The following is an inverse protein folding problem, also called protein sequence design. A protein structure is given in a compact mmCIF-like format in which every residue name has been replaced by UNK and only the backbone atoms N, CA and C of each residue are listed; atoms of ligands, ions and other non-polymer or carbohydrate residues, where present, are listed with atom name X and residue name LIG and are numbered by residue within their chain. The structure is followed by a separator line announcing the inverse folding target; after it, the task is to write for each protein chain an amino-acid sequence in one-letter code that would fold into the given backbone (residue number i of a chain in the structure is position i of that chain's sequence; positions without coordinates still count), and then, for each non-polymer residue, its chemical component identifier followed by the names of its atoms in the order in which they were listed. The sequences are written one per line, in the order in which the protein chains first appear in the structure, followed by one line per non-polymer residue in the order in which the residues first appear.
data_IF_486105547966
#
_entry.id   IF_486105547966
#
_cell.length_a   1.000
_cell.length_b   1.000
_cell.length_c   1.000
_cell.angle_alpha   90.00
_cell.angle_beta   90.00
_cell.angle_gamma   90.00
#
_symmetry.space_group_name_H-M   'P 1'
#
loop_
_entity.id
_entity.type
_entity.pdbx_description
1 polymer ?
#
# COMPACT_ATOMS: atom_id res chain seq x y z
N UNK A 1 -15.44 -3.69 36.67
CA UNK A 1 -16.07 -3.06 35.79
C UNK A 1 -15.38 -1.95 35.06
N UNK A 2 -14.85 -1.21 36.09
CA UNK A 2 -14.59 0.33 35.40
C UNK A 2 -12.87 -0.26 34.80
N UNK A 3 -12.31 -1.15 34.98
CA UNK A 3 -11.04 -1.44 34.38
C UNK A 3 -11.06 -2.09 33.00
N UNK A 4 -11.63 -2.84 32.57
CA UNK A 4 -11.90 -3.09 31.26
C UNK A 4 -12.66 -2.03 30.15
N UNK A 5 -13.39 -1.07 30.95
CA UNK A 5 -14.00 -0.21 29.88
C UNK A 5 -12.99 1.08 29.40
N UNK A 6 -11.87 0.96 30.54
CA UNK A 6 -10.72 1.95 29.86
C UNK A 6 -9.68 1.72 29.03
N UNK A 7 -9.55 0.49 28.94
CA UNK A 7 -8.90 -0.76 28.41
C UNK A 7 -9.04 -0.69 27.13
N UNK A 8 -10.54 -0.42 26.76
CA UNK A 8 -10.94 -1.18 25.23
C UNK A 8 -11.21 0.61 24.66
N UNK A 9 -10.96 1.57 25.03
CA UNK A 9 -11.15 2.81 24.63
C UNK A 9 -10.51 3.37 23.85
N UNK A 10 -9.12 2.92 23.38
CA UNK A 10 -8.07 3.71 22.89
C UNK A 10 -7.25 2.90 21.82
N UNK A 11 -7.16 1.31 21.91
CA UNK A 11 -6.94 0.59 20.81
C UNK A 11 -7.68 1.10 19.38
N UNK A 12 -7.57 2.58 19.26
CA UNK A 12 -8.38 2.65 18.00
C UNK A 12 -6.82 2.40 16.55
N UNK A 13 -7.28 1.20 16.12
CA UNK A 13 -5.67 0.91 15.35
C UNK A 13 -5.96 2.10 14.24
N UNK A 14 -4.94 2.93 14.21
CA UNK A 14 -4.73 3.81 13.22
C UNK A 14 -4.06 3.58 12.12
N UNK A 15 -4.82 2.90 10.36
CA UNK A 15 -5.15 2.96 9.39
C UNK A 15 -4.45 4.03 8.78
N UNK A 16 -3.21 3.39 7.96
CA UNK A 16 -2.68 4.36 7.10
C UNK A 16 -2.59 3.86 5.55
N UNK A 17 -2.92 4.49 4.77
CA UNK A 17 -2.63 4.29 3.43
C UNK A 17 -2.08 4.99 2.28
N UNK A 18 -0.67 3.93 2.11
CA UNK A 18 0.30 4.97 1.29
C UNK A 18 0.00 4.89 -0.49
N UNK A 19 0.36 5.77 -1.08
CA UNK A 19 0.26 5.46 -2.40
C UNK A 19 1.71 5.56 -3.02
N UNK A 20 2.44 4.71 -3.55
CA UNK A 20 3.95 4.57 -3.98
C UNK A 20 3.59 4.06 -5.75
N UNK A 21 4.25 5.03 -6.81
CA UNK A 21 4.34 4.33 -7.99
C UNK A 21 5.17 3.04 -8.32
N UNK A 22 6.17 2.93 -7.44
CA UNK A 22 6.89 1.52 -7.04
C UNK A 22 7.65 0.88 -5.81
N UNK A 23 7.83 0.36 -5.13
CA UNK A 23 7.60 -0.82 -4.22
C UNK A 23 8.66 -2.01 -4.68
N UNK A 24 8.86 -2.75 -3.21
CA UNK A 24 9.62 -4.19 -3.31
C UNK A 24 8.63 -4.76 -4.05
N UNK A 25 8.87 -6.28 -4.65
CA UNK A 25 10.44 -6.24 -5.24
C UNK A 25 11.10 -5.47 -6.86
N UNK A 26 9.86 -4.84 -6.80
CA UNK A 26 9.81 -4.51 -8.56
C UNK A 26 10.93 -2.81 -8.60
N UNK A 27 11.21 -2.03 -7.66
CA UNK A 27 11.81 -0.97 -7.87
C UNK A 27 12.35 -0.89 -5.66
N UNK A 28 13.62 -1.51 -6.01
CA UNK A 28 14.21 -1.08 -4.41
C UNK A 28 15.00 -0.04 -4.86
N UNK A 29 15.21 1.66 -3.99
CA UNK A 29 15.84 2.55 -4.33
C UNK A 29 15.56 2.74 -2.56
N UNK A 30 16.46 4.32 -2.48
CA UNK A 30 16.03 4.89 -1.11
C UNK A 30 14.81 4.96 -0.21
N UNK A 31 14.01 5.54 -1.40
CA UNK A 31 12.82 5.79 -0.56
C UNK A 31 11.57 4.77 -0.11
N UNK A 32 11.97 3.56 -0.75
CA UNK A 32 11.24 2.26 -0.62
C UNK A 32 11.81 1.90 0.49
N UNK A 33 13.19 1.82 0.75
CA UNK A 33 13.86 1.22 1.80
C UNK A 33 13.33 2.32 3.01
N UNK A 34 13.24 3.50 2.66
CA UNK A 34 12.57 4.70 3.88
C UNK A 34 11.75 4.68 4.69
N UNK A 35 10.42 4.13 3.60
CA UNK A 35 9.32 3.72 3.69
C UNK A 35 9.39 2.26 4.45
N UNK A 36 9.92 1.35 4.11
CA UNK A 36 10.11 0.22 4.89
C UNK A 36 10.64 -0.08 6.91
N UNK A 37 11.51 1.03 6.57
CA UNK A 37 11.65 0.76 7.93
C UNK A 37 11.37 2.10 8.85
N UNK A 38 10.72 2.88 8.47
CA UNK A 38 9.48 3.60 8.80
C UNK A 38 8.17 2.57 9.08
N UNK A 39 7.99 2.16 8.62
CA UNK A 39 6.58 0.96 8.71
C UNK A 39 6.94 0.15 9.54
N UNK A 40 8.29 -0.57 9.76
CA UNK A 40 8.99 -1.65 10.30
C UNK A 40 9.10 -1.23 11.81
N UNK A 41 9.50 0.00 12.01
CA UNK A 41 9.60 0.82 13.51
C UNK A 41 8.39 1.02 13.99
N UNK A 42 7.58 1.42 13.57
CA UNK A 42 6.10 1.85 14.02
C UNK A 42 5.10 1.04 13.96
N UNK A 43 5.85 0.06 13.83
CA UNK A 43 4.55 -1.41 13.67
C UNK A 43 4.22 -1.94 15.31
N UNK A 44 4.41 -0.82 16.12
CA UNK A 44 3.10 -1.05 17.56
C UNK A 44 2.28 -1.85 17.47
N UNK A 45 0.78 -2.46 17.84
CA UNK A 45 -0.44 -3.07 18.05
C UNK A 45 -1.11 -1.74 17.26
N UNK A 46 -0.88 0.11 17.61
CA UNK A 46 -1.64 0.71 16.90
C UNK A 46 -1.73 1.11 15.47
N UNK A 47 -0.93 0.80 14.65
CA UNK A 47 -0.42 1.08 13.38
C UNK A 47 -0.86 -0.06 12.27
N UNK A 48 -1.88 0.07 11.34
CA UNK A 48 -1.75 -1.02 10.20
C UNK A 48 -1.72 -0.26 8.92
N UNK A 49 -0.79 -0.46 8.12
CA UNK A 49 0.08 0.40 6.59
C UNK A 49 -1.11 -0.49 5.96
N UNK A 50 -1.43 0.50 4.88
CA UNK A 50 -1.74 -0.32 3.42
C UNK A 50 -1.24 0.11 2.42
N UNK A 51 -0.39 -0.08 1.28
CA UNK A 51 0.03 0.62 0.11
C UNK A 51 -0.27 -0.09 -0.94
N UNK A 52 -0.94 1.30 -2.09
CA UNK A 52 -1.80 0.79 -3.21
C UNK A 52 -0.33 0.99 -4.07
N UNK A 53 0.29 0.36 -4.79
CA UNK A 53 1.31 0.36 -5.74
C UNK A 53 0.84 -0.03 -7.07
N UNK A 54 2.03 0.05 -8.19
CA UNK A 54 1.66 -0.26 -10.02
C UNK A 54 1.78 -1.83 -9.69
N UNK A 55 1.35 -2.68 -10.18
CA UNK A 55 1.34 -3.86 -10.88
C UNK A 55 1.68 -4.06 -12.59
N UNK A 56 3.52 -4.06 -11.84
CA UNK A 56 4.14 -4.47 -13.67
C UNK A 56 4.06 -5.80 -14.06
N UNK A 57 4.73 -6.78 -13.28
CA UNK A 57 5.09 -8.31 -13.15
C UNK A 57 3.82 -8.78 -13.00
N UNK A 58 3.42 -9.54 -13.80
CA UNK A 58 1.88 -10.48 -13.82
C UNK A 58 2.90 -11.57 -12.98
N UNK A 59 3.87 -12.07 -12.56
CA UNK A 59 4.38 -12.96 -11.85
C UNK A 59 4.27 -12.68 -10.46
N UNK A 60 4.05 -11.53 -9.87
CA UNK A 60 3.80 -11.17 -8.95
C UNK A 60 2.46 -11.56 -8.31
N UNK A 61 1.67 -11.08 -6.86
CA UNK A 61 0.51 -11.21 -6.36
C UNK A 61 -0.22 -9.73 -6.62
N UNK A 62 -1.56 -9.81 -6.86
CA UNK A 62 -2.09 -8.63 -6.58
C UNK A 62 -2.46 -7.51 -5.17
N UNK A 63 -1.54 -8.59 -4.45
CA UNK A 63 -1.94 -8.52 -3.13
C UNK A 63 -0.88 -9.60 -1.66
N UNK A 64 -0.06 -8.55 -1.44
CA UNK A 64 1.03 -9.34 -0.80
C UNK A 64 1.49 -8.55 1.07
N UNK A 65 2.00 -9.12 1.92
CA UNK A 65 2.40 -8.87 2.93
C UNK A 65 3.87 -8.58 2.87
N UNK A 66 4.12 -7.10 2.95
CA UNK A 66 5.82 -7.03 2.77
C UNK A 66 6.36 -6.44 4.28
N UNK A 67 6.93 -7.28 4.84
CA UNK A 67 7.23 -6.63 7.07
C UNK A 67 5.90 -6.29 7.02
N UNK A 68 5.46 -5.08 7.62
CA UNK A 68 4.12 -4.70 8.33
C UNK A 68 3.47 -3.85 7.54
N UNK A 69 3.60 -3.45 5.90
CA UNK A 69 2.81 -2.92 4.91
C UNK A 69 2.29 -4.60 4.08
N UNK A 70 0.70 -4.36 4.26
CA UNK A 70 -0.02 -4.65 3.30
C UNK A 70 -0.43 -4.12 1.65
N UNK A 71 0.74 -4.71 0.71
CA UNK A 71 0.46 -4.10 -0.62
C UNK A 71 -0.32 -4.65 -1.45
N UNK A 72 -1.10 -3.63 -2.10
CA UNK A 72 -2.50 -4.16 -3.06
C UNK A 72 -1.61 -3.06 -4.45
N UNK A 73 -1.50 -3.96 -5.35
CA UNK A 73 -1.11 -4.13 -6.99
C UNK A 73 -2.27 -4.10 -7.36
N UNK A 74 -2.01 -2.60 -8.58
CA UNK A 74 -3.12 -2.14 -9.29
C UNK A 74 -2.27 -1.82 -10.69
N UNK A 75 -2.86 -1.43 -11.68
CA UNK A 75 -2.18 -1.97 -13.12
C UNK A 75 -2.56 -3.16 -13.76
N UNK A 76 -2.57 -2.66 -15.05
CA UNK A 76 -2.47 -4.03 -16.52
C UNK A 76 -0.52 -4.67 -16.13
N UNK A 77 -0.12 -5.87 -16.26
CA UNK A 77 0.67 -6.08 -16.04
C UNK A 77 1.32 -7.46 -17.62
N UNK A 78 2.58 -7.05 -17.19
CA UNK A 78 3.16 -8.27 -18.22
C UNK A 78 4.09 -9.75 -17.61
N UNK A 79 4.28 -10.41 -18.29
CA UNK A 79 5.38 -11.45 -17.66
C UNK A 79 6.73 -11.02 -17.92
N UNK A 80 7.14 -10.73 -16.57
CA UNK A 80 8.93 -10.92 -17.00
C UNK A 80 9.39 -9.53 -17.66
N UNK A 81 8.54 -8.26 -16.71
CA UNK A 81 9.03 -6.93 -17.68
C UNK A 81 10.49 -6.35 -17.07
N UNK A 82 11.49 -6.07 -17.74
CA UNK A 82 12.40 -5.31 -17.66
C UNK A 82 12.06 -3.94 -17.36
N UNK A 83 12.68 -3.26 -16.36
CA UNK A 83 12.47 -1.78 -15.91
C UNK A 83 12.69 -0.93 -17.26
N UNK A 84 13.48 -1.29 -18.38
CA UNK A 84 12.90 -0.39 -19.41
C UNK A 84 11.53 -0.50 -20.46
N UNK A 85 11.13 -2.00 -19.66
CA UNK A 85 9.59 -2.19 -20.46
C UNK A 85 8.83 -1.26 -19.52
N UNK A 86 8.60 -0.73 -18.59
CA UNK A 86 7.83 0.37 -18.24
C UNK A 86 7.47 1.46 -18.51
N UNK A 87 8.55 1.97 -19.67
CA UNK A 87 7.99 3.04 -20.81
C UNK A 87 6.94 2.33 -21.94
N UNK A 88 6.98 0.94 -21.72
CA UNK A 88 6.41 0.39 -23.60
C UNK A 88 4.58 0.37 -23.16
N UNK A 89 3.86 0.68 -24.10
CA UNK A 89 2.31 0.62 -24.15
C UNK A 89 2.06 -0.75 -23.92
N UNK A 90 1.33 -2.06 -22.54
CA UNK A 90 0.79 -0.93 -21.97
C UNK A 90 0.73 -0.25 -20.75
N UNK A 91 2.55 -0.78 -20.23
CA UNK A 91 2.67 -0.26 -19.06
C UNK A 91 3.05 1.19 -18.66
N UNK A 92 3.47 2.00 -19.66
CA UNK A 92 3.45 3.11 -19.39
C UNK A 92 1.94 4.08 -19.29
N UNK A 93 0.79 3.32 -19.51
CA UNK A 93 -0.35 3.65 -19.23
C UNK A 93 -0.92 3.60 -17.72
N UNK A 94 -0.39 2.54 -17.30
CA UNK A 94 -0.63 2.07 -15.69
C UNK A 94 -0.46 3.92 -15.06
N UNK A 95 0.80 4.31 -15.50
CA UNK A 95 1.22 5.46 -14.74
C UNK A 95 0.01 6.76 -14.80
N UNK A 96 -0.40 6.91 -15.82
CA UNK A 96 -1.85 7.81 -15.95
C UNK A 96 -3.07 7.59 -15.53
N UNK A 97 -3.14 6.24 -15.45
CA UNK A 97 -4.87 5.74 -14.62
C UNK A 97 -4.31 4.99 -12.86
N UNK A 98 -3.11 5.42 -12.91
CA UNK A 98 -3.32 5.13 -11.39
C UNK A 98 -3.94 6.38 -9.92
N UNK A 99 -4.21 7.21 -10.72
CA UNK A 99 -4.82 8.26 -9.74
C UNK A 99 -5.93 7.69 -9.28
N UNK A 100 -6.73 7.29 -10.84
CA UNK A 100 -8.04 6.51 -10.41
C UNK A 100 -7.52 4.88 -9.74
N UNK A 101 -7.13 4.52 -9.98
CA UNK A 101 -7.40 2.71 -9.97
C UNK A 101 -6.58 2.87 -8.38
N UNK A 102 -5.49 3.47 -7.68
CA UNK A 102 -5.85 4.25 -6.73
C UNK A 102 -6.61 4.66 -5.29
N UNK A 103 -7.39 5.56 -6.52
CA UNK A 103 -8.84 6.05 -5.54
C UNK A 103 -10.07 4.89 -5.49
N UNK A 104 -10.09 4.09 -6.80
CA UNK A 104 -11.32 3.25 -6.43
C UNK A 104 -10.37 2.06 -5.47
N UNK A 105 -9.25 1.54 -5.59
CA UNK A 105 -8.68 0.82 -4.32
C UNK A 105 -8.93 1.03 -3.30
N UNK A 106 -8.71 2.69 -2.90
CA UNK A 106 -8.85 2.90 -1.65
C UNK A 106 -9.78 3.29 -1.04
N UNK A 107 -11.03 3.58 -2.24
CA UNK A 107 -12.40 3.55 -1.80
C UNK A 107 -13.02 2.20 -1.06
N UNK A 108 -12.52 1.15 -1.70
CA UNK A 108 -12.50 -0.06 -1.50
C UNK A 108 -12.18 -0.60 -0.10
N UNK A 109 -11.34 -0.27 -0.09
CA UNK A 109 -10.54 -0.52 1.67
C UNK A 109 -10.80 0.16 2.42
N UNK A 110 -11.43 1.42 2.12
CA UNK A 110 -12.28 2.15 3.59
C UNK A 110 -13.94 1.35 3.70
N UNK A 111 -14.27 0.97 2.92
CA UNK A 111 -15.36 0.53 2.84
C UNK A 111 -15.40 -0.95 3.74
N UNK A 112 -14.29 -1.30 3.40
CA UNK A 112 -14.02 -2.70 4.60
C UNK A 112 -13.73 -2.60 5.94
N UNK A 113 -12.47 -1.69 5.88
CA UNK A 113 -11.97 -1.01 7.55
C UNK A 113 -11.78 0.64 7.24
N UNK A 114 -12.81 1.20 7.89
CA UNK A 114 -12.72 2.95 7.79
C UNK A 114 -11.65 3.26 7.94
N UNK A 115 -10.81 4.15 7.44
CA UNK A 115 -9.12 4.77 7.32
C UNK A 115 -9.79 6.17 8.02
N UNK A 116 -9.09 6.55 9.49
CA UNK A 116 -9.18 7.77 9.71
C UNK A 116 -8.40 8.88 8.82
N UNK A 117 -8.96 9.86 8.22
CA UNK A 117 -7.79 10.76 7.80
C UNK A 117 -7.22 11.65 8.69
N UNK A 118 -5.53 11.72 8.92
CA UNK A 118 -5.22 12.82 9.31
C UNK A 118 -5.36 14.18 8.68
N UNK A 119 -6.21 14.71 9.35
CA UNK A 119 -6.72 16.20 9.06
C UNK A 119 -8.30 16.40 10.43
N UNK A 120 -8.09 16.71 11.33
CA UNK A 120 -8.86 17.62 12.33
C UNK A 120 -8.06 18.49 13.14
#
# INVERSE_FOLDING_TARGET
MFFAVFLYKLISVKRILIFSLAYYPDVVAGAEVAIKEITDRTSGDDYVFDMVTLRFDSTLPKFERIGNVNVHRVGFATKDPNIADLSRFPLSVNKYFFPIWGFLKAQSLHKKTPMTAFGQ
#
